data_IF_275200471923
#
_entry.id   IF_275200471923
#
_cell.length_a   1.000
_cell.length_b   1.000
_cell.length_c   1.000
_cell.angle_alpha   90.00
_cell.angle_beta   90.00
_cell.angle_gamma   90.00
#
_symmetry.space_group_name_H-M   'P 1'
#
loop_
_entity.id
_entity.type
_entity.pdbx_description
1 polymer ?
#
# COMPACT_ATOMS: atom_id res chain seq x y z
N UNK A 1 0.34 -4.47 -43.91
CA UNK A 1 0.82 -5.32 -43.22
C UNK A 1 1.84 -5.30 -42.43
N UNK A 2 1.25 -5.31 -41.19
CA UNK A 2 2.54 -5.34 -39.95
C UNK A 2 3.63 -6.61 -40.04
N UNK A 3 4.44 -6.14 -39.40
CA UNK A 3 5.75 -6.68 -39.73
C UNK A 3 5.49 -7.92 -38.42
N UNK A 4 5.20 -9.51 -39.13
CA UNK A 4 5.22 -10.50 -38.41
C UNK A 4 5.98 -10.68 -36.84
N UNK A 5 7.11 -9.51 -36.75
CA UNK A 5 7.95 -9.38 -35.37
C UNK A 5 7.20 -8.35 -34.72
N UNK A 6 6.27 -7.55 -34.88
CA UNK A 6 5.53 -6.60 -34.47
C UNK A 6 4.23 -7.43 -34.31
N UNK A 7 3.94 -7.64 -34.79
CA UNK A 7 2.68 -8.80 -34.29
C UNK A 7 3.12 -9.71 -32.81
N UNK A 8 4.13 -10.54 -32.82
CA UNK A 8 4.65 -11.71 -32.15
C UNK A 8 5.10 -10.60 -30.76
N UNK A 9 5.60 -9.75 -30.79
CA UNK A 9 5.58 -8.39 -29.61
C UNK A 9 4.76 -8.06 -29.04
N UNK A 10 3.46 -7.66 -30.00
CA UNK A 10 2.34 -7.50 -29.25
C UNK A 10 1.34 -8.07 -28.88
N UNK A 11 1.40 -9.36 -28.90
CA UNK A 11 1.09 -10.69 -28.76
C UNK A 11 1.40 -10.95 -27.35
N UNK A 12 3.00 -10.91 -27.32
CA UNK A 12 3.59 -11.35 -26.16
C UNK A 12 3.04 -10.43 -24.77
N UNK A 13 3.44 -8.89 -25.29
CA UNK A 13 2.97 -7.66 -23.97
C UNK A 13 1.40 -8.20 -23.98
N UNK A 14 0.59 -8.33 -24.27
CA UNK A 14 -1.15 -8.85 -24.15
C UNK A 14 -1.07 -9.84 -22.98
N UNK A 15 -0.03 -10.98 -23.93
CA UNK A 15 -0.20 -11.89 -22.60
C UNK A 15 0.41 -11.79 -21.29
N UNK A 16 1.22 -11.11 -21.59
CA UNK A 16 1.95 -11.00 -19.87
C UNK A 16 1.10 -9.54 -19.37
N UNK A 17 0.20 -8.90 -20.04
CA UNK A 17 -0.93 -8.12 -19.36
C UNK A 17 -2.20 -8.70 -18.91
N UNK A 18 -2.45 -9.69 -19.67
CA UNK A 18 -3.49 -10.86 -19.37
C UNK A 18 -3.25 -11.51 -18.07
N UNK A 19 -1.70 -12.06 -18.27
CA UNK A 19 -1.15 -12.90 -16.76
C UNK A 19 -1.32 -11.76 -15.55
N UNK A 20 -1.03 -10.52 -15.47
CA UNK A 20 -0.77 -9.95 -14.51
C UNK A 20 -2.52 -9.65 -13.79
N UNK A 21 -3.08 -9.69 -14.72
CA UNK A 21 -4.64 -9.39 -14.32
C UNK A 21 -5.02 -10.74 -13.82
N UNK A 22 -5.12 -12.12 -14.23
CA UNK A 22 -5.30 -12.82 -13.74
C UNK A 22 -4.76 -13.49 -12.27
N UNK A 23 -3.50 -12.46 -11.76
CA UNK A 23 -3.18 -12.83 -10.89
C UNK A 23 -3.81 -11.63 -9.83
N UNK A 24 -4.02 -10.58 -10.35
CA UNK A 24 -5.02 -9.90 -9.50
C UNK A 24 -6.05 -9.71 -9.38
N UNK A 25 -6.72 -10.28 -10.27
CA UNK A 25 -8.27 -11.66 -9.86
C UNK A 25 -8.08 -12.72 -8.89
N UNK A 26 -7.06 -13.27 -8.63
CA UNK A 26 -6.76 -14.37 -8.03
C UNK A 26 -6.84 -14.15 -6.35
N UNK A 27 -5.40 -12.66 -5.99
CA UNK A 27 -5.40 -11.78 -5.05
C UNK A 27 -6.64 -11.59 -4.63
N UNK A 28 -7.74 -11.08 -5.00
CA UNK A 28 -8.93 -10.08 -4.83
C UNK A 28 -10.08 -11.36 -4.45
N UNK A 29 -10.13 -12.56 -5.00
CA UNK A 29 -11.09 -13.56 -4.95
C UNK A 29 -10.22 -14.25 -3.74
N UNK A 30 -8.72 -14.53 -3.43
CA UNK A 30 -8.57 -15.16 -1.75
C UNK A 30 -9.10 -13.96 -0.97
N UNK A 31 -8.86 -13.06 -1.38
CA UNK A 31 -8.84 -11.89 0.27
C UNK A 31 -10.64 -11.45 0.12
N UNK A 32 -11.36 -11.41 -1.11
CA UNK A 32 -12.82 -11.76 -0.69
C UNK A 32 -13.06 -12.95 0.31
N UNK A 33 -12.70 -14.43 0.29
CA UNK A 33 -12.88 -15.39 0.35
C UNK A 33 -12.69 -15.02 1.81
N UNK A 34 -11.49 -14.52 2.21
CA UNK A 34 -11.08 -14.68 3.54
C UNK A 34 -12.07 -13.42 4.51
N UNK A 35 -12.42 -11.95 3.87
CA UNK A 35 -12.96 -11.35 4.56
C UNK A 35 -14.39 -11.84 4.91
N UNK A 36 -15.09 -12.64 3.95
CA UNK A 36 -16.36 -13.42 4.09
C UNK A 36 -16.10 -14.00 5.33
N UNK A 37 -15.38 -14.63 5.23
CA UNK A 37 -15.63 -15.62 6.32
C UNK A 37 -14.93 -15.20 8.12
N UNK A 38 -14.57 -14.47 7.90
CA UNK A 38 -13.43 -13.69 8.92
C UNK A 38 -13.31 -12.49 9.17
N UNK A 39 -14.46 -11.52 8.79
CA UNK A 39 -15.02 -9.75 8.64
C UNK A 39 -14.54 -9.47 10.09
N UNK A 40 -14.71 -10.01 11.35
CA UNK A 40 -14.08 -9.53 12.25
C UNK A 40 -12.75 -9.64 13.09
N UNK A 41 -12.56 -10.74 12.68
CA UNK A 41 -11.08 -11.35 12.43
C UNK A 41 -10.11 -10.97 11.90
N UNK A 42 -10.64 -10.68 10.78
CA UNK A 42 -9.60 -10.32 9.59
C UNK A 42 -10.37 -8.16 9.16
N UNK A 43 -10.03 -7.21 9.89
CA UNK A 43 -10.56 -6.09 9.28
C UNK A 43 -9.76 -5.33 8.22
N UNK A 44 -8.66 -5.60 8.44
CA UNK A 44 -7.65 -5.02 7.10
C UNK A 44 -8.19 -5.85 6.01
N UNK A 45 -7.93 -6.74 5.79
CA UNK A 45 -8.42 -8.10 5.00
C UNK A 45 -10.18 -7.48 4.15
N UNK A 46 -10.85 -7.51 4.81
CA UNK A 46 -11.95 -6.90 4.21
C UNK A 46 -12.34 -5.59 4.21
N UNK A 47 -11.39 -4.59 4.52
CA UNK A 47 -11.29 -3.34 4.12
C UNK A 47 -10.89 -3.61 2.62
N UNK A 48 -9.71 -4.24 2.59
CA UNK A 48 -9.13 -4.38 1.32
C UNK A 48 -10.42 -4.71 0.43
N UNK A 49 -10.95 -5.62 0.56
CA UNK A 49 -11.85 -6.54 -0.32
C UNK A 49 -12.87 -5.59 -0.40
N UNK A 50 -13.70 -4.93 0.39
CA UNK A 50 -14.49 -4.05 0.24
C UNK A 50 -14.04 -2.56 -0.65
N UNK A 51 -12.82 -2.64 -1.02
CA UNK A 51 -12.55 -1.23 -1.40
C UNK A 51 -12.01 -2.01 -3.05
N UNK A 52 -11.86 -2.87 -2.89
CA UNK A 52 -11.17 -3.67 -4.23
C UNK A 52 -9.75 -3.53 -3.99
N UNK A 53 -9.07 -3.85 -3.72
CA UNK A 53 -7.86 -3.25 -3.11
C UNK A 53 -6.95 -4.53 -3.77
N UNK A 54 -6.32 -5.12 -4.74
CA UNK A 54 -5.58 -6.76 -4.84
C UNK A 54 -4.42 -5.98 -5.82
N UNK A 55 -3.72 -6.88 -5.98
CA UNK A 55 -2.73 -7.17 -6.51
C UNK A 55 -1.53 -6.07 -6.18
N UNK A 56 -0.63 -5.27 -7.27
CA UNK A 56 0.51 -4.25 -7.09
C UNK A 56 -0.30 -3.36 -6.68
N UNK A 57 -1.94 -2.91 -6.49
CA UNK A 57 -2.00 -1.67 -5.85
C UNK A 57 -2.04 -2.21 -3.91
N UNK A 58 -2.18 -3.51 -3.99
CA UNK A 58 -1.84 -4.01 -2.11
C UNK A 58 -0.87 -4.02 -1.75
N UNK A 59 0.17 -4.26 -2.95
CA UNK A 59 1.88 -4.50 -2.37
C UNK A 59 2.86 -2.78 -2.02
N UNK A 60 2.04 -2.03 -2.71
CA UNK A 60 2.19 -0.60 -2.72
C UNK A 60 1.67 0.05 -1.79
N UNK A 61 0.23 -0.89 -1.51
CA UNK A 61 -0.42 0.11 0.12
C UNK A 61 0.32 -0.46 1.18
N UNK A 62 0.59 -1.73 1.21
CA UNK A 62 1.45 -2.43 2.02
C UNK A 62 3.02 -1.55 2.94
N UNK A 63 3.70 -1.74 1.64
CA UNK A 63 5.26 -0.86 1.49
C UNK A 63 5.02 0.12 2.22
N UNK A 64 3.43 0.87 1.62
CA UNK A 64 3.76 2.42 2.31
C UNK A 64 3.36 2.78 3.73
N UNK A 65 2.44 1.51 4.13
CA UNK A 65 2.16 1.41 5.57
C UNK A 65 3.35 0.80 6.12
N UNK A 66 3.95 0.25 5.69
CA UNK A 66 5.26 -0.24 6.65
C UNK A 66 6.18 0.63 6.72
N UNK A 67 6.43 1.48 5.80
CA UNK A 67 7.74 2.41 5.34
C UNK A 67 6.34 4.11 6.41
N UNK A 68 5.27 4.23 6.73
CA UNK A 68 5.26 5.30 7.46
C UNK A 68 5.18 4.72 9.08
N UNK A 69 5.31 3.58 9.41
CA UNK A 69 4.88 3.18 10.65
C UNK A 69 6.78 2.77 11.02
N UNK A 70 7.42 2.64 10.39
CA UNK A 70 9.26 2.74 10.44
C UNK A 70 9.21 3.99 10.96
N UNK A 71 9.11 4.79 10.11
CA UNK A 71 9.54 6.22 9.64
C UNK A 71 9.13 7.05 11.12
N UNK A 72 7.81 6.26 11.37
CA UNK A 72 7.33 7.03 12.95
C UNK A 72 7.83 6.40 13.97
N UNK A 73 8.44 5.56 13.80
CA UNK A 73 9.60 4.57 15.04
C UNK A 73 10.85 5.07 14.99
N UNK A 74 11.65 6.16 13.89
CA UNK A 74 12.58 6.47 13.83
C UNK A 74 13.38 5.16 13.22
N UNK A 75 13.15 4.38 12.79
CA UNK A 75 13.78 3.19 12.10
C UNK A 75 14.14 3.40 10.68
N UNK A 76 15.26 3.35 10.54
CA UNK A 76 16.27 3.80 9.37
C UNK A 76 15.93 2.76 8.00
N UNK A 77 14.43 2.25 8.21
CA UNK A 77 14.92 0.98 7.02
C UNK A 77 15.09 1.78 5.71
N UNK A 78 16.17 1.37 4.93
CA UNK A 78 16.34 1.28 3.40
C UNK A 78 15.48 0.44 2.45
N UNK A 79 14.43 0.57 2.03
CA UNK A 79 14.09 -0.23 0.47
C UNK A 79 14.89 -0.98 0.35
N UNK A 80 14.84 -2.04 -0.09
CA UNK A 80 15.22 -3.10 -1.14
C UNK A 80 15.51 -2.98 -2.19
N UNK A 81 16.21 -2.72 -3.33
CA UNK A 81 16.36 -2.00 -4.68
C UNK A 81 15.34 -2.88 -5.51
N UNK A 82 15.35 -4.17 -5.45
CA UNK A 82 14.25 -4.87 -6.43
C UNK A 82 13.04 -4.30 -6.81
N UNK A 83 12.28 -5.16 -6.68
CA UNK A 83 10.82 -4.91 -6.62
C UNK A 83 10.42 -3.26 -5.89
N UNK A 84 10.84 -2.85 -5.10
CA UNK A 84 10.97 -1.05 -4.71
C UNK A 84 10.66 -0.57 -6.36
N UNK A 85 11.77 -0.54 -7.17
CA UNK A 85 12.05 0.30 -8.07
C UNK A 85 10.39 0.18 -9.37
N UNK A 86 10.16 -0.65 -9.25
CA UNK A 86 9.10 -0.94 -10.28
C UNK A 86 7.83 -0.46 -10.15
N UNK A 87 7.32 -0.89 -8.25
CA UNK A 87 6.41 -0.24 -7.76
C UNK A 87 6.52 1.38 -7.52
N UNK A 88 7.52 2.01 -7.85
CA UNK A 88 7.38 3.32 -7.39
C UNK A 88 7.50 4.23 -8.14
N UNK A 89 7.40 3.82 -9.71
CA UNK A 89 7.07 4.44 -10.58
C UNK A 89 5.77 4.42 -10.61
N UNK A 90 4.83 3.76 -10.22
CA UNK A 90 3.52 3.49 -10.44
C UNK A 90 2.92 4.62 -9.13
N UNK A 91 3.85 4.12 -7.76
CA UNK A 91 3.21 4.62 -6.50
C UNK A 91 4.19 5.14 -5.90
N UNK A 92 4.20 6.61 -6.08
CA UNK A 92 5.47 7.36 -6.27
C UNK A 92 5.30 7.43 -4.24
N UNK A 93 4.45 8.02 -3.17
CA UNK A 93 3.73 7.55 -2.15
C UNK A 93 5.11 6.50 -1.38
N UNK A 94 5.48 5.51 -2.34
CA UNK A 94 6.50 4.46 -1.86
C UNK A 94 7.94 4.90 -1.51
N UNK A 95 8.17 6.36 -2.04
CA UNK A 95 9.34 6.78 -1.93
C UNK A 95 9.02 7.80 -0.56
N UNK A 96 8.36 8.13 -0.87
CA UNK A 96 7.65 9.47 0.58
C UNK A 96 7.74 8.72 2.00
N UNK A 97 6.62 7.57 2.00
CA UNK A 97 6.84 6.70 3.37
C UNK A 97 8.06 6.24 3.58
N UNK A 98 8.91 6.51 3.41
CA UNK A 98 10.54 6.18 3.58
C UNK A 98 11.16 6.94 3.73
N UNK A 99 11.17 8.50 3.82
CA UNK A 99 12.05 9.65 3.84
C UNK A 99 12.48 9.40 5.58
N UNK A 100 13.54 10.53 5.32
CA UNK A 100 14.44 9.96 6.66
C UNK A 100 13.94 11.34 7.68
N UNK A 101 13.11 11.76 7.21
CA UNK A 101 12.33 12.73 8.28
C UNK A 101 11.30 11.75 8.95
N UNK A 102 10.97 12.93 10.40
CA UNK A 102 9.77 12.33 11.21
C UNK A 102 8.59 12.09 10.34
N UNK A 103 7.66 11.69 10.94
CA UNK A 103 6.55 11.70 10.33
C UNK A 103 5.85 11.59 11.25
N UNK A 104 4.17 12.52 11.52
CA UNK A 104 3.20 12.56 12.16
C UNK A 104 1.97 12.12 11.55
N UNK A 105 0.91 12.10 12.38
CA UNK A 105 -0.24 11.04 11.75
C UNK A 105 -1.22 11.24 10.44
N UNK A 106 -1.48 12.86 10.24
CA UNK A 106 -2.28 13.08 9.76
C UNK A 106 -0.53 13.60 8.16
N UNK A 107 0.64 13.47 7.90
CA UNK A 107 1.26 13.34 7.13
C UNK A 107 1.26 11.62 6.68
N UNK A 108 1.00 10.52 7.62
CA UNK A 108 0.73 8.98 7.41
C UNK A 108 -0.05 9.19 6.87
N UNK A 109 -1.75 9.60 7.41
CA UNK A 109 -2.88 9.34 6.38
C UNK A 109 -2.76 9.87 4.83
N UNK A 110 -2.27 11.35 4.74
CA UNK A 110 -2.04 11.72 3.70
C UNK A 110 -1.34 10.52 2.62
N UNK A 111 0.18 10.36 2.95
CA UNK A 111 0.77 9.05 2.10
C UNK A 111 0.53 8.12 1.67
N UNK A 112 -0.09 7.36 2.74
CA UNK A 112 -1.13 5.89 3.08
C UNK A 112 -2.51 6.36 2.00
N UNK A 113 -3.14 7.39 1.97
CA UNK A 113 -4.48 8.41 1.39
C UNK A 113 -3.78 8.26 -0.61
N UNK A 114 -2.50 8.37 -0.60
CA UNK A 114 -2.25 8.47 -2.09
C UNK A 114 -2.56 7.38 -2.78
N UNK A 115 -2.24 6.23 -2.22
CA UNK A 115 -2.28 4.92 -2.87
C UNK A 115 -3.39 4.75 -2.92
N UNK A 116 -4.49 4.93 -2.33
CA UNK A 116 -5.72 4.88 -2.63
C UNK A 116 -7.01 5.90 -3.27
N UNK A 117 -6.55 6.54 -3.34
CA UNK A 117 -6.75 8.47 -4.17
C UNK A 117 -7.41 8.70 -3.15
N UNK A 118 -7.58 8.88 -1.83
CA UNK A 118 -8.11 9.59 -0.63
C UNK A 118 -7.63 9.42 0.45
N UNK A 119 -7.43 10.62 1.39
CA UNK A 119 -7.21 10.44 2.63
C UNK A 119 -8.19 9.84 3.87
N UNK A 120 -9.43 9.91 3.09
CA UNK A 120 -10.65 9.18 3.56
C UNK A 120 -10.02 7.68 3.84
N UNK A 121 -9.90 7.20 2.94
CA UNK A 121 -9.42 5.37 3.35
C UNK A 121 -8.50 5.15 3.28
N UNK A 122 -7.32 6.09 3.82
CA UNK A 122 -5.64 6.33 4.38
C UNK A 122 -6.01 6.01 5.25
N UNK A 123 -6.89 7.03 6.16
CA UNK A 123 -6.96 6.70 7.60
C UNK A 123 -8.14 5.51 7.97
N UNK A 124 -8.50 5.10 7.40
CA UNK A 124 -9.70 3.79 7.08
C UNK A 124 -9.10 2.84 7.48
N UNK A 125 -7.56 2.90 6.18
CA UNK A 125 -6.90 2.04 6.05
C UNK A 125 -6.02 1.45 7.94
N UNK A 126 -5.19 2.44 7.89
CA UNK A 126 -4.56 3.10 8.77
C UNK A 126 -5.39 2.12 9.84
N UNK A 127 -6.53 2.57 10.45
CA UNK A 127 -7.42 1.97 11.05
C UNK A 127 -7.94 0.28 11.14
N UNK A 128 -8.19 -0.13 10.14
CA UNK A 128 -8.18 -1.53 9.72
C UNK A 128 -6.96 -2.19 10.13
N UNK A 129 -6.00 -1.89 9.75
CA UNK A 129 -4.24 -2.12 10.20
C UNK A 129 -4.16 -2.35 11.61
N UNK A 130 -4.61 -1.52 12.24
CA UNK A 130 -4.21 -1.35 13.40
C UNK A 130 -5.35 -2.21 14.08
N UNK A 131 -6.48 -2.49 13.77
CA UNK A 131 -7.34 -2.81 14.51
C UNK A 131 -7.17 -4.45 14.18
N UNK A 132 -6.43 -5.31 13.28
CA UNK A 132 -6.31 -6.25 13.51
C UNK A 132 -4.48 -6.43 13.89
N UNK A 133 -4.41 -5.88 14.65
CA UNK A 133 -2.88 -6.04 15.23
C UNK A 133 -1.71 -5.53 14.83
N UNK A 134 -2.03 -5.54 13.21
CA UNK A 134 -0.41 -5.33 12.54
C UNK A 134 0.43 -3.63 12.67
N UNK A 135 1.59 -4.10 13.16
CA UNK A 135 2.63 -3.02 13.64
C UNK A 135 2.48 -1.86 14.42
N UNK A 136 1.92 -2.64 15.79
CA UNK A 136 1.44 -1.93 16.54
C UNK A 136 2.19 -1.11 17.22
N UNK A 137 3.63 -1.33 17.82
CA UNK A 137 4.49 -0.25 17.95
C UNK A 137 4.76 0.60 17.04
N UNK A 138 4.52 0.86 15.63
CA UNK A 138 4.53 2.08 15.05
C UNK A 138 3.13 3.09 14.99
N UNK A 139 2.36 1.97 14.75
CA UNK A 139 0.57 3.27 15.48
C UNK A 139 0.96 3.52 16.75
N UNK A 140 1.79 3.24 17.79
CA UNK A 140 1.49 3.96 19.02
C UNK A 140 2.40 5.14 18.97
N UNK A 141 3.63 5.06 17.61
CA UNK A 141 4.65 6.01 17.78
C UNK A 141 3.87 7.49 16.72
N UNK A 142 2.87 6.84 15.78
CA UNK A 142 2.12 7.62 15.33
C UNK A 142 1.21 8.60 16.02
N UNK A 143 0.47 7.86 17.13
CA UNK A 143 -0.67 8.82 18.21
C UNK A 143 0.56 9.27 18.88
N UNK A 144 1.75 8.84 19.40
CA UNK A 144 2.43 9.59 20.42
C UNK A 144 3.11 10.98 19.48
N UNK A 145 3.26 11.21 18.20
CA UNK A 145 4.15 12.12 17.61
C UNK A 145 2.99 13.20 17.28
N UNK A 146 1.58 13.21 17.40
CA UNK A 146 0.75 13.76 17.29
C UNK A 146 0.38 14.65 18.32
N UNK A 147 1.50 14.95 19.67
CA UNK A 147 1.22 15.46 20.27
C UNK A 147 2.77 17.11 20.14
N UNK A 148 3.41 16.39 19.12
CA UNK A 148 3.84 17.57 18.96
C UNK A 148 3.60 19.05 17.50
N UNK A 149 3.58 19.95 18.64
CA UNK A 149 2.76 21.14 17.88
C UNK A 149 3.25 21.89 17.07
N UNK A 150 2.32 22.17 15.53
CA UNK A 150 3.00 22.51 14.54
C UNK A 150 3.51 23.52 14.64
N UNK A 151 4.92 23.65 14.27
CA UNK A 151 5.90 24.43 13.59
C UNK A 151 5.28 25.47 12.83
N UNK A 152 5.75 26.57 13.67
CA UNK A 152 4.89 28.17 13.34
C UNK A 152 5.77 28.28 11.97
N UNK A 153 5.57 28.41 10.61
CA UNK A 153 6.27 29.06 9.84
C UNK A 153 6.23 30.52 9.64
#
# INVERSE_FOLDING_TARGET
>A
MPDPSTELEELRRRVEEQSHRIDELQDALHTLSIAVQYRQEEPYLAFLAEHGIAGRRRLALNGVINGVLSRARGDVLSLGQGARTELAEDYPALAEAYLPEPIDGDEAVRVVGEVLGSEHLGKQALEAHRARGLGLEGHQALTSCSDIPPRDT
#
